data_IF_812011689026
#
_entry.id   IF_812011689026
#
_cell.length_a   1.000
_cell.length_b   1.000
_cell.length_c   1.000
_cell.angle_alpha   90.00
_cell.angle_beta   90.00
_cell.angle_gamma   90.00
#
_symmetry.space_group_name_H-M   'P 1'
#
loop_
_entity.id
_entity.type
_entity.pdbx_description
1 polymer ?
#
# COMPACT_ATOMS: atom_id res chain seq x y z
N UNK A 1 -28.58 5.84 3.35
CA UNK A 1 -27.38 5.79 2.44
C UNK A 1 -27.71 6.50 0.92
N UNK A 2 -27.15 7.07 0.28
CA UNK A 2 -28.11 7.71 -0.98
C UNK A 2 -26.98 7.09 -1.77
N UNK A 3 -27.32 7.24 -3.06
CA UNK A 3 -26.17 6.15 -4.02
C UNK A 3 -25.14 6.50 -4.49
N UNK A 4 -25.24 7.81 -4.03
CA UNK A 4 -23.90 8.46 -4.27
C UNK A 4 -22.89 8.38 -2.90
N UNK A 5 -23.47 8.54 -2.02
CA UNK A 5 -22.65 8.12 -1.02
C UNK A 5 -21.95 6.33 -0.65
N UNK A 6 -22.61 5.66 -1.40
CA UNK A 6 -22.66 4.47 -1.87
C UNK A 6 -21.43 4.08 -2.69
N UNK A 7 -21.47 5.02 -4.13
CA UNK A 7 -20.19 5.33 -4.53
C UNK A 7 -19.14 5.75 -3.90
N UNK A 8 -19.09 6.67 -3.29
CA UNK A 8 -18.16 7.55 -2.71
C UNK A 8 -16.99 6.38 -1.72
N UNK A 9 -18.09 5.73 -1.00
CA UNK A 9 -17.53 4.95 -0.29
C UNK A 9 -17.19 3.76 -0.83
N UNK A 10 -17.69 3.25 -2.06
CA UNK A 10 -17.33 1.90 -2.81
C UNK A 10 -15.44 2.25 -3.44
N UNK A 11 -15.84 3.68 -4.46
CA UNK A 11 -14.67 4.56 -4.94
C UNK A 11 -13.35 4.31 -3.91
N UNK A 12 -13.60 4.94 -2.39
CA UNK A 12 -12.72 4.88 -1.26
C UNK A 12 -11.83 3.54 -1.00
N UNK A 13 -12.51 2.46 -1.12
CA UNK A 13 -12.32 1.80 -0.67
C UNK A 13 -11.61 0.98 -2.07
N UNK A 14 -11.92 1.08 -2.83
CA UNK A 14 -11.14 0.42 -4.15
C UNK A 14 -9.70 0.96 -4.14
N UNK A 15 -9.37 2.24 -3.95
CA UNK A 15 -8.48 3.15 -4.16
C UNK A 15 -7.34 2.40 -2.64
N UNK A 16 -7.94 2.43 -1.97
CA UNK A 16 -7.20 1.77 -0.91
C UNK A 16 -6.93 0.30 -1.38
N UNK A 17 -7.52 -0.32 -1.49
CA UNK A 17 -6.90 -2.10 -2.02
C UNK A 17 -5.98 -1.58 -3.30
N UNK A 18 -6.17 -0.55 -4.14
CA UNK A 18 -5.18 -0.04 -5.05
C UNK A 18 -3.63 0.13 -4.56
N UNK A 19 -3.77 1.18 -3.61
CA UNK A 19 -2.46 1.87 -3.49
C UNK A 19 -2.10 0.55 -2.30
N UNK A 20 -2.57 -0.24 -1.55
CA UNK A 20 -2.22 -1.27 -0.68
C UNK A 20 -1.47 -2.30 -1.87
N UNK A 21 -2.01 -2.57 -3.23
CA UNK A 21 -1.36 -3.37 -4.00
C UNK A 21 -0.08 -3.24 -4.36
N UNK A 22 -0.20 -1.77 -4.54
CA UNK A 22 1.03 -1.03 -5.18
C UNK A 22 2.01 -1.08 -4.20
N UNK A 23 1.97 -0.71 -2.83
CA UNK A 23 2.82 -1.20 -1.87
C UNK A 23 3.63 -2.33 -2.03
N UNK A 24 2.82 -3.28 -2.42
CA UNK A 24 3.53 -4.48 -2.61
C UNK A 24 4.44 -4.67 -3.57
N UNK A 25 4.52 -3.82 -4.66
CA UNK A 25 5.14 -3.70 -5.85
C UNK A 25 6.39 -2.94 -5.25
N UNK A 26 6.45 -2.20 -4.61
CA UNK A 26 7.36 -1.27 -3.48
C UNK A 26 8.76 -1.74 -3.03
N UNK A 27 7.65 -3.06 -2.45
CA UNK A 27 8.60 -4.13 -1.32
C UNK A 27 9.07 -4.57 -2.29
N UNK A 28 8.63 -5.51 -3.15
CA UNK A 28 9.82 -6.08 -3.58
C UNK A 28 10.29 -5.62 -4.68
N UNK A 29 10.73 -3.70 -5.07
CA UNK A 29 11.62 -3.24 -5.89
C UNK A 29 12.69 -2.96 -4.61
N UNK A 30 12.39 -2.19 -3.51
CA UNK A 30 13.15 -2.39 -2.14
C UNK A 30 13.71 -3.96 -1.84
N UNK A 31 13.73 -5.04 -1.56
CA UNK A 31 14.06 -6.39 -1.64
C UNK A 31 15.19 -6.39 -2.33
N UNK A 32 14.90 -6.05 -4.46
CA UNK A 32 15.83 -6.12 -4.66
C UNK A 32 17.28 -5.50 -4.41
N UNK A 33 16.75 -4.30 -4.18
CA UNK A 33 17.73 -3.15 -3.96
C UNK A 33 18.51 -3.32 -2.90
N UNK A 34 17.82 -3.84 -1.63
CA UNK A 34 18.61 -3.92 -0.63
C UNK A 34 19.52 -5.44 -0.78
N UNK A 35 19.14 -6.36 -1.66
CA UNK A 35 20.21 -7.50 -2.36
C UNK A 35 20.97 -6.90 -3.62
N UNK A 36 21.23 -5.47 -3.40
CA UNK A 36 22.27 -4.80 -4.71
C UNK A 36 21.89 -5.23 -5.84
N UNK A 37 20.83 -5.19 -6.43
CA UNK A 37 20.23 -5.57 -7.64
C UNK A 37 19.55 -4.41 -8.02
N UNK A 38 19.33 -4.03 -9.54
CA UNK A 38 18.38 -3.09 -9.99
C UNK A 38 16.89 -3.19 -9.43
N UNK A 39 16.02 -2.21 -8.90
CA UNK A 39 14.77 -2.13 -8.95
C UNK A 39 14.08 -3.01 -9.94
N UNK A 40 14.07 -2.54 -11.12
CA UNK A 40 13.30 -2.88 -12.09
C UNK A 40 11.90 -2.00 -12.28
N UNK A 41 10.82 -2.56 -12.88
CA UNK A 41 9.48 -1.71 -13.07
C UNK A 41 8.74 -1.79 -11.72
N UNK A 42 7.42 -1.71 -11.21
CA UNK A 42 6.68 -2.06 -10.52
C UNK A 42 5.90 -3.11 -11.21
N UNK A 43 5.30 -2.55 -12.55
CA UNK A 43 4.88 -3.75 -13.28
C UNK A 43 5.37 -5.26 -13.11
N UNK A 44 6.57 -5.29 -13.19
CA UNK A 44 7.28 -6.49 -12.52
C UNK A 44 6.94 -7.72 -11.49
N UNK A 45 6.02 -6.95 -10.35
CA UNK A 45 5.54 -7.23 -9.44
C UNK A 45 4.38 -8.13 -9.59
N UNK A 46 3.77 -7.66 -10.79
CA UNK A 46 2.66 -7.75 -11.26
C UNK A 46 2.48 -8.76 -12.44
N UNK A 47 3.06 -8.69 -13.31
CA UNK A 47 3.49 -9.88 -14.42
C UNK A 47 4.48 -10.67 -13.94
N UNK A 48 4.82 -10.62 -12.76
CA UNK A 48 5.98 -11.81 -12.46
C UNK A 48 7.44 -12.29 -13.09
N UNK A 49 7.80 -10.89 -13.56
CA UNK A 49 8.65 -10.85 -14.27
C UNK A 49 9.74 -10.70 -13.65
N UNK A 50 10.59 -12.25 -13.50
CA UNK A 50 11.89 -12.58 -12.34
C UNK A 50 12.52 -12.59 -13.15
N UNK A 51 13.53 -11.25 -13.14
CA UNK A 51 15.01 -11.40 -13.99
C UNK A 51 16.01 -11.78 -13.04
N UNK A 52 16.45 -11.85 -11.77
CA UNK A 52 17.09 -12.55 -10.67
C UNK A 52 16.53 -14.07 -10.00
N UNK A 53 17.70 -15.14 -9.75
CA UNK A 53 17.42 -16.16 -9.18
C UNK A 53 16.66 -16.38 -8.09
N UNK A 54 16.67 -15.29 -6.91
CA UNK A 54 15.84 -15.14 -5.73
C UNK A 54 14.59 -14.43 -6.32
N UNK A 55 14.38 -13.57 -7.09
CA UNK A 55 13.16 -12.62 -7.31
C UNK A 55 11.51 -13.61 -6.89
N UNK A 56 11.40 -14.93 -7.10
CA UNK A 56 10.80 -15.39 -6.62
C UNK A 56 10.42 -15.91 -5.27
N UNK A 57 11.69 -15.43 -4.54
CA UNK A 57 11.48 -15.38 -2.93
C UNK A 57 11.65 -13.91 -2.75
N UNK A 58 11.68 -13.53 -3.11
CA UNK A 58 11.37 -11.87 -3.22
C UNK A 58 10.33 -11.38 -3.11
N UNK A 59 9.48 -11.88 -4.58
CA UNK A 59 7.90 -11.49 -4.32
C UNK A 59 7.06 -12.37 -3.28
N UNK A 60 7.51 -13.37 -2.79
CA UNK A 60 6.90 -14.22 -1.41
C UNK A 60 6.84 -13.12 -0.75
N UNK A 61 8.22 -12.65 -0.15
CA UNK A 61 8.54 -12.25 1.03
C UNK A 61 8.19 -10.44 0.94
N UNK A 62 7.54 -10.20 0.13
CA UNK A 62 7.05 -8.80 -0.46
C UNK A 62 5.75 -8.44 -0.13
N UNK A 63 5.25 -9.34 0.41
CA UNK A 63 3.59 -9.46 0.94
C UNK A 63 3.68 -9.43 2.42
N UNK A 64 4.77 -10.04 2.85
CA UNK A 64 5.10 -9.89 4.62
C UNK A 64 5.71 -9.04 5.29
N UNK A 65 6.70 -8.02 4.40
CA UNK A 65 7.56 -7.14 5.24
C UNK A 65 7.03 -5.76 4.94
N UNK A 66 6.93 -4.60 6.59
CA UNK A 66 6.72 -3.86 6.62
C UNK A 66 5.04 -3.65 6.89
N UNK A 67 4.53 -4.54 7.69
CA UNK A 67 3.11 -4.53 8.02
C UNK A 67 2.72 -3.16 8.56
N UNK A 68 1.49 -3.52 8.04
CA UNK A 68 0.57 -1.51 8.15
C UNK A 68 1.16 -1.44 10.04
N UNK A 69 1.08 -0.23 10.40
CA UNK A 69 1.00 0.28 11.37
C UNK A 69 2.68 0.29 11.94
N UNK A 70 3.48 -1.01 11.83
CA UNK A 70 4.71 -0.78 12.13
C UNK A 70 5.13 0.28 11.71
N UNK A 71 6.61 0.78 12.09
CA UNK A 71 7.56 1.67 12.13
C UNK A 71 8.44 0.92 11.18
N UNK A 72 8.45 2.16 9.80
CA UNK A 72 9.45 1.87 8.35
C UNK A 72 10.70 2.85 9.45
N UNK A 73 11.79 1.70 9.81
CA UNK A 73 13.48 2.46 9.96
C UNK A 73 13.95 2.61 9.08
N UNK A 74 14.51 3.78 8.97
CA UNK A 74 15.68 4.31 7.73
C UNK A 74 16.98 3.46 8.55
N UNK A 75 17.87 2.70 7.01
CA UNK A 75 18.80 2.28 7.60
C UNK A 75 19.97 2.45 7.50
N UNK A 76 20.01 4.10 7.02
CA UNK A 76 21.36 4.77 6.71
C UNK A 76 21.90 4.90 5.14
N UNK A 77 21.28 4.01 4.37
CA UNK A 77 21.92 4.08 3.07
C UNK A 77 20.58 4.53 2.16
N UNK A 78 21.66 5.51 2.00
CA UNK A 78 21.00 6.54 0.40
C UNK A 78 19.82 5.38 -0.63
N UNK A 79 20.79 4.46 -1.29
CA UNK A 79 19.51 3.63 -1.86
C UNK A 79 18.54 2.70 -1.54
N UNK A 80 18.97 2.55 -0.31
CA UNK A 80 17.36 1.68 0.37
C UNK A 80 16.64 2.89 1.17
N UNK A 81 17.17 3.64 1.73
CA UNK A 81 16.36 4.95 2.86
C UNK A 81 15.38 5.53 1.31
N UNK A 82 15.49 5.75 0.02
CA UNK A 82 15.46 6.45 -1.07
C UNK A 82 13.92 5.47 -1.17
N UNK A 83 13.34 3.86 -1.34
CA UNK A 83 12.53 2.95 -1.62
C UNK A 83 11.61 3.15 0.41
N UNK A 84 13.03 2.74 1.32
CA UNK A 84 11.91 3.11 2.38
C UNK A 84 11.26 4.20 2.86
N UNK A 85 11.73 5.57 2.19
CA UNK A 85 11.23 6.35 2.92
C UNK A 85 9.50 6.63 1.36
N UNK A 86 9.80 5.94 0.30
CA UNK A 86 8.61 6.05 -0.21
C UNK A 86 7.74 4.81 0.03
N UNK A 87 7.67 4.11 1.01
CA UNK A 87 7.09 2.82 1.41
C UNK A 87 6.75 3.44 2.44
N UNK A 88 7.52 4.39 3.31
CA UNK A 88 6.77 4.96 4.78
C UNK A 88 5.38 6.48 4.43
N UNK A 89 5.62 6.87 2.92
CA UNK A 89 4.81 7.69 2.14
C UNK A 89 3.66 7.04 1.82
N UNK A 90 3.79 5.90 1.39
CA UNK A 90 2.34 5.15 1.10
C UNK A 90 1.77 4.54 1.92
N UNK A 91 2.56 4.45 3.31
CA UNK A 91 1.95 3.68 4.67
C UNK A 91 0.67 4.74 4.97
N UNK A 92 1.66 6.09 5.06
CA UNK A 92 0.54 6.98 5.18
C UNK A 92 -0.25 8.08 4.76
N UNK A 93 -0.33 7.25 3.66
CA UNK A 93 -1.67 7.41 2.45
C UNK A 93 -2.69 6.65 2.93
N UNK A 94 -2.34 5.38 2.77
CA UNK A 94 -3.04 4.42 3.41
C UNK A 94 -4.17 4.54 4.93
N UNK A 95 -3.26 5.36 5.97
CA UNK A 95 -3.67 5.87 7.02
C UNK A 95 -4.84 6.41 6.98
N UNK A 96 -4.44 7.76 5.85
CA UNK A 96 -5.19 8.93 6.03
C UNK A 96 -6.62 8.06 4.54
N UNK A 97 -6.66 7.76 4.19
CA UNK A 97 -7.43 6.91 3.04
C UNK A 97 -8.46 5.67 4.27
N UNK A 98 -7.88 5.20 5.18
CA UNK A 98 -8.63 4.16 6.31
C UNK A 98 -9.52 5.18 7.14
N UNK A 99 -8.91 6.49 7.94
CA UNK A 99 -9.65 7.77 8.36
C UNK A 99 -10.76 7.98 7.66
N UNK A 100 -10.67 8.43 5.90
CA UNK A 100 -11.51 8.90 5.37
C UNK A 100 -12.64 7.54 5.32
N UNK A 101 -12.44 6.63 4.75
CA UNK A 101 -13.41 5.36 4.87
C UNK A 101 -14.24 5.18 6.29
N UNK A 102 -13.32 5.05 7.63
CA UNK A 102 -14.11 4.98 8.42
C UNK A 102 -14.53 6.46 8.86
N UNK A 103 -14.40 7.43 8.88
CA UNK A 103 -15.46 8.34 9.02
C UNK A 103 -16.55 8.53 8.12
N UNK A 104 -16.39 8.22 7.07
CA UNK A 104 -17.58 8.18 6.18
C UNK A 104 -18.37 7.33 6.43
N UNK A 105 -18.07 5.71 6.96
CA UNK A 105 -18.93 5.01 7.38
C UNK A 105 -19.21 5.41 8.46
N UNK A 106 -18.86 5.82 9.78
CA UNK A 106 -19.41 6.46 11.14
C UNK A 106 -20.71 7.37 10.63
N UNK A 107 -20.50 8.42 9.42
CA UNK A 107 -21.55 9.59 9.18
C UNK A 107 -22.81 8.54 8.76
N UNK A 108 -22.58 8.27 7.75
CA UNK A 108 -23.50 6.84 6.99
C UNK A 108 -24.03 6.18 7.96
N UNK A 109 -23.78 5.66 9.10
CA UNK A 109 -24.84 5.10 10.05
C UNK A 109 -25.36 5.79 10.88
N UNK A 110 -24.66 7.39 11.59
CA UNK A 110 -25.60 8.43 12.19
C UNK A 110 -26.36 8.42 11.02
N UNK A 111 -26.20 8.61 9.98
CA UNK A 111 -27.52 9.46 9.15
C UNK A 111 -28.93 8.76 8.92
N UNK A 112 -28.31 7.55 9.00
CA UNK A 112 -29.35 6.24 8.85
C UNK A 112 -29.94 6.53 10.07
N UNK A 113 -30.00 6.94 11.71
CA UNK A 113 -30.88 6.32 12.79
C UNK A 113 -31.09 7.66 13.31
N UNK A 114 -31.36 8.83 12.33
CA UNK A 114 -31.82 9.90 12.61
C UNK A 114 -33.35 10.13 11.82
N UNK A 115 -34.55 10.21 12.42
CA UNK A 115 -35.66 9.97 11.43
C UNK A 115 -36.16 11.37 11.31
N UNK A 116 -35.59 12.15 10.41
CA UNK A 116 -35.96 12.90 9.54
C UNK A 116 -35.56 13.51 8.30
#
# INVERSE_FOLDING_TARGET
MTYSQSIQFILTALILLAVYSFKWSLHFQYLRVKNKKKSGSWMDFYKRNFIYKNDQNWWKESFMIFPLLYPVVMTGKDKEDHWLAKIKRTNLVMYFLLIVLLLSGIYFSKLSERPF
#
